data_IF_491195445938
#
_entry.id   IF_491195445938
#
_cell.length_a   1.000
_cell.length_b   1.000
_cell.length_c   1.000
_cell.angle_alpha   90.00
_cell.angle_beta   90.00
_cell.angle_gamma   90.00
#
_symmetry.space_group_name_H-M   'P 1'
#
loop_
_entity.id
_entity.type
_entity.pdbx_description
1 polymer ?
#
# COMPACT_ATOMS: atom_id res chain seq x y z
N UNK A 1 9.65 8.93 -35.12
CA UNK A 1 9.69 8.85 -33.81
C UNK A 1 10.17 8.12 -32.76
N UNK A 2 10.74 7.67 -31.92
CA UNK A 2 11.25 6.95 -30.47
C UNK A 2 9.84 7.12 -30.00
N UNK A 3 8.77 5.82 -29.50
CA UNK A 3 8.60 5.57 -28.30
C UNK A 3 8.22 4.40 -27.28
N UNK A 4 7.52 4.71 -26.34
CA UNK A 4 7.81 3.96 -25.04
C UNK A 4 7.01 3.59 -24.65
N UNK A 5 6.69 1.74 -23.84
CA UNK A 5 5.47 2.02 -23.01
C UNK A 5 5.81 2.73 -21.88
N UNK A 6 4.85 3.31 -21.49
CA UNK A 6 4.72 4.28 -19.77
C UNK A 6 4.79 3.30 -18.63
N UNK A 7 5.48 3.25 -17.88
CA UNK A 7 6.11 2.90 -16.63
C UNK A 7 4.97 2.99 -15.33
N UNK A 8 4.40 4.45 -15.50
CA UNK A 8 3.38 5.14 -14.34
C UNK A 8 2.61 6.21 -15.01
N UNK A 9 1.44 6.90 -14.82
CA UNK A 9 1.16 8.25 -15.15
C UNK A 9 1.34 9.66 -14.46
N UNK A 10 2.24 9.37 -13.37
CA UNK A 10 2.98 9.78 -12.09
C UNK A 10 3.64 11.24 -13.13
N UNK A 11 4.26 10.90 -13.17
CA UNK A 11 4.93 12.03 -14.07
C UNK A 11 4.53 13.46 -14.85
N UNK A 12 3.75 13.04 -15.80
CA UNK A 12 2.61 13.95 -16.88
C UNK A 12 1.79 14.24 -15.72
N UNK A 13 1.02 13.51 -14.31
CA UNK A 13 0.21 13.74 -13.89
C UNK A 13 0.48 14.70 -13.02
N UNK A 14 1.77 14.96 -12.56
CA UNK A 14 2.05 15.81 -11.39
C UNK A 14 2.03 17.48 -12.00
N UNK A 15 2.67 17.38 -12.96
CA UNK A 15 2.34 18.99 -14.14
C UNK A 15 0.93 19.04 -13.68
N UNK A 16 -0.15 18.09 -13.77
CA UNK A 16 -1.46 18.65 -14.32
C UNK A 16 -2.17 19.02 -12.73
N UNK A 17 -1.37 18.22 -11.86
CA UNK A 17 -1.83 18.19 -10.17
C UNK A 17 -1.56 19.72 -9.87
N UNK A 18 -0.55 19.88 -10.40
CA UNK A 18 0.26 21.75 -9.74
C UNK A 18 -0.92 22.75 -10.39
N UNK A 19 -1.76 22.38 -11.44
CA UNK A 19 -2.62 23.56 -12.34
C UNK A 19 -4.01 22.91 -11.69
N UNK A 20 -4.02 22.18 -11.21
CA UNK A 20 -5.81 21.59 -11.01
C UNK A 20 -5.71 21.26 -9.79
N UNK A 21 -4.75 21.11 -8.87
CA UNK A 21 -5.00 20.63 -7.36
C UNK A 21 -5.19 19.38 -7.61
N UNK A 22 -6.16 18.75 -8.03
CA UNK A 22 -6.38 16.99 -7.77
C UNK A 22 -6.45 16.31 -9.07
N UNK A 23 -5.77 15.44 -9.42
CA UNK A 23 -5.97 14.93 -10.64
C UNK A 23 -6.08 13.28 -10.20
N UNK A 24 -6.26 12.12 -11.28
CA UNK A 24 -5.81 11.29 -11.30
C UNK A 24 -5.73 11.21 -12.18
N UNK A 25 -4.83 9.66 -12.58
CA UNK A 25 -3.91 8.26 -14.12
C UNK A 25 -5.06 7.44 -13.68
N UNK A 26 -5.41 6.48 -14.78
CA UNK A 26 -6.01 5.50 -14.80
C UNK A 26 -5.68 4.83 -16.10
N UNK A 27 -4.76 3.38 -16.53
CA UNK A 27 -4.35 3.04 -17.41
C UNK A 27 -3.36 1.67 -17.25
N UNK A 28 -3.24 1.47 -18.44
CA UNK A 28 -2.08 0.14 -18.55
C UNK A 28 -0.78 0.46 -17.93
N UNK A 29 -0.08 0.33 -17.39
CA UNK A 29 1.49 0.31 -17.00
C UNK A 29 2.00 -0.88 -17.47
N UNK A 30 3.75 -0.73 -17.80
CA UNK A 30 4.47 -1.84 -18.40
C UNK A 30 5.85 -1.65 -17.45
N UNK A 31 6.19 -2.59 -16.69
CA UNK A 31 7.64 -2.41 -16.10
C UNK A 31 8.06 -3.73 -16.10
N UNK A 32 9.58 -3.65 -16.83
CA UNK A 32 10.33 -4.73 -17.16
C UNK A 32 11.21 -5.18 -15.85
N UNK A 33 10.11 -5.40 -14.89
CA UNK A 33 10.88 -6.13 -13.58
C UNK A 33 11.55 -7.69 -13.78
N UNK A 34 12.44 -8.03 -13.18
CA UNK A 34 13.08 -9.17 -13.02
C UNK A 34 12.66 -9.89 -11.79
N UNK A 35 11.63 -9.58 -11.54
CA UNK A 35 10.85 -10.35 -9.88
C UNK A 35 9.87 -11.34 -10.72
N UNK A 36 9.84 -12.24 -10.06
CA UNK A 36 9.15 -13.72 -10.49
C UNK A 36 7.99 -13.50 -8.71
N UNK A 37 7.10 -13.14 -8.63
CA UNK A 37 6.35 -12.90 -7.00
C UNK A 37 4.78 -13.00 -7.47
N UNK A 38 3.82 -13.38 -6.77
CA UNK A 38 2.60 -13.42 -6.70
C UNK A 38 1.67 -11.71 -6.96
N UNK A 39 2.92 -10.87 -6.63
CA UNK A 39 2.54 -9.08 -6.52
C UNK A 39 2.95 -8.52 -7.96
N UNK A 40 3.98 -9.09 -8.26
CA UNK A 40 4.63 -8.47 -9.82
C UNK A 40 4.41 -9.10 -11.15
N UNK A 41 3.64 -8.45 -11.97
CA UNK A 41 3.02 -8.35 -13.36
C UNK A 41 4.19 -7.43 -14.19
N UNK A 42 4.33 -7.71 -15.45
CA UNK A 42 5.03 -6.91 -16.29
C UNK A 42 4.00 -6.09 -17.17
N UNK A 43 2.39 -6.26 -17.07
CA UNK A 43 1.71 -5.34 -17.49
C UNK A 43 0.41 -5.63 -16.67
N UNK A 44 -0.04 -4.26 -16.06
CA UNK A 44 -1.22 -4.17 -15.23
C UNK A 44 -1.86 -2.43 -14.91
N UNK A 45 -2.63 -2.52 -14.80
CA UNK A 45 -3.66 -1.03 -14.42
C UNK A 45 -3.25 -0.36 -13.08
N UNK A 46 -3.09 1.11 -12.85
CA UNK A 46 -2.93 1.41 -11.73
C UNK A 46 -4.11 2.63 -12.11
N UNK A 47 -4.81 2.64 -11.03
CA UNK A 47 -5.20 4.63 -10.36
C UNK A 47 -4.20 5.02 -9.62
N UNK A 48 -3.68 6.24 -9.81
CA UNK A 48 -2.70 6.96 -9.41
C UNK A 48 -3.25 8.13 -9.09
N UNK A 49 -4.20 8.54 -7.69
CA UNK A 49 -4.22 9.82 -7.23
C UNK A 49 -2.63 11.02 -6.89
N UNK A 50 -3.47 12.23 -7.42
CA UNK A 50 -2.35 12.63 -7.28
C UNK A 50 -2.77 14.34 -6.87
N UNK A 51 -2.12 14.71 -5.55
CA UNK A 51 -2.91 15.68 -4.90
C UNK A 51 -1.76 16.79 -4.33
N UNK A 52 -2.19 18.33 -5.23
CA UNK A 52 -1.18 19.04 -4.61
C UNK A 52 -1.29 19.77 -3.57
N UNK A 53 -0.27 20.41 -2.78
CA UNK A 53 -0.46 20.73 -1.41
C UNK A 53 -1.13 20.31 -0.31
N UNK A 54 -0.66 19.30 -0.09
CA UNK A 54 -1.57 18.30 1.26
C UNK A 54 -0.05 17.96 2.11
N UNK A 55 -0.08 17.47 3.03
CA UNK A 55 0.62 16.76 3.66
C UNK A 55 0.16 15.06 4.15
N UNK A 56 1.77 14.79 4.88
CA UNK A 56 1.09 13.44 4.86
C UNK A 56 0.19 13.09 5.66
N UNK A 57 -0.41 13.23 6.44
CA UNK A 57 -1.71 13.09 7.44
C UNK A 57 -2.48 12.73 6.81
N UNK A 58 -2.65 14.49 5.91
CA UNK A 58 -3.74 14.12 4.47
C UNK A 58 -3.66 13.12 3.41
N UNK A 59 -2.68 12.94 3.27
CA UNK A 59 -2.93 12.07 2.30
C UNK A 59 -3.14 10.12 2.64
N UNK A 60 -2.50 9.88 4.30
CA UNK A 60 -2.92 8.69 4.78
C UNK A 60 -4.46 8.43 5.06
N UNK A 61 -5.23 10.16 5.32
CA UNK A 61 -6.69 10.00 5.32
C UNK A 61 -7.39 9.50 3.94
N UNK A 62 -6.94 10.64 2.75
CA UNK A 62 -7.42 9.89 1.43
C UNK A 62 -7.30 8.91 1.04
N UNK A 63 -5.60 7.78 1.53
CA UNK A 63 -5.61 6.52 1.02
C UNK A 63 -6.38 5.89 1.78
N UNK A 64 -6.62 5.67 3.08
CA UNK A 64 -7.57 5.30 3.66
C UNK A 64 -9.10 5.09 2.93
N UNK A 65 -9.63 6.97 3.14
CA UNK A 65 -11.09 6.78 2.36
C UNK A 65 -11.32 6.47 1.12
N UNK A 66 -10.68 6.00 0.26
CA UNK A 66 -10.67 5.61 -1.43
C UNK A 66 -10.17 4.00 -1.30
N UNK A 67 -9.55 3.35 -0.52
CA UNK A 67 -9.64 1.97 -0.21
C UNK A 67 -10.90 1.51 0.33
N UNK A 68 -11.42 2.25 1.38
CA UNK A 68 -13.10 1.77 1.77
C UNK A 68 -14.02 2.27 0.90
N UNK A 69 -13.70 3.25 0.12
CA UNK A 69 -14.94 3.72 -0.89
C UNK A 69 -14.58 2.40 -2.32
N UNK A 70 -13.77 2.24 -2.50
CA UNK A 70 -13.64 0.93 -3.54
C UNK A 70 -14.31 -0.45 -2.99
N UNK A 71 -14.17 -0.67 -2.00
CA UNK A 71 -14.69 -2.32 -1.29
C UNK A 71 -15.96 -1.97 -0.87
N UNK A 72 -16.29 -0.47 -0.56
CA UNK A 72 -17.97 -0.56 0.21
C UNK A 72 -18.63 -0.78 -1.12
N UNK A 73 -18.16 -0.24 -2.41
CA UNK A 73 -18.88 0.09 -3.49
C UNK A 73 -18.74 -1.23 -4.50
N UNK A 74 -17.63 -1.98 -4.05
CA UNK A 74 -17.19 -3.89 -4.59
C UNK A 74 -18.94 -4.73 -3.67
N UNK A 75 -18.78 -4.24 -2.32
CA UNK A 75 -19.85 -5.06 -1.29
C UNK A 75 -21.19 -4.65 -1.77
N UNK A 76 -21.52 -3.66 -2.38
CA UNK A 76 -22.59 -3.32 -3.06
C UNK A 76 -23.54 -3.53 -3.97
N UNK A 77 -22.50 -3.60 -4.95
CA UNK A 77 -22.71 -3.88 -6.44
C UNK A 77 -22.19 -5.02 -7.25
N UNK A 78 -21.19 -6.00 -6.36
CA UNK A 78 -20.44 -6.78 -7.18
C UNK A 78 -20.92 -8.33 -5.91
N UNK A 79 -22.45 -8.30 -5.78
CA UNK A 79 -22.62 -9.52 -4.54
C UNK A 79 -22.87 -10.48 -4.94
N UNK A 80 -22.80 -10.86 -6.13
CA UNK A 80 -23.01 -12.35 -7.16
C UNK A 80 -21.43 -12.92 -7.06
N UNK A 81 -20.73 -12.21 -7.58
CA UNK A 81 -19.37 -12.46 -7.72
C UNK A 81 -18.39 -12.02 -6.22
N UNK A 82 -18.80 -11.56 -5.50
CA UNK A 82 -18.12 -11.87 -4.06
C UNK A 82 -18.97 -12.84 -3.29
N UNK A 83 -19.94 -13.48 -3.28
CA UNK A 83 -20.51 -14.67 -3.21
C UNK A 83 -20.05 -15.97 -3.37
N UNK A 84 -20.00 -15.85 -5.10
CA UNK A 84 -18.76 -16.99 -5.65
C UNK A 84 -17.46 -17.07 -5.54
N UNK A 85 -16.64 -16.16 -5.30
CA UNK A 85 -14.70 -15.99 -4.66
C UNK A 85 -15.27 -16.63 -2.79
N UNK A 86 -16.37 -15.72 -2.49
CA UNK A 86 -16.52 -16.29 -0.63
C UNK A 86 -16.87 -17.72 -0.85
N UNK A 87 -17.40 -18.26 -1.59
CA UNK A 87 -17.85 -19.88 -1.32
C UNK A 87 -16.63 -20.38 -1.81
N UNK A 88 -16.04 -20.56 -3.30
CA UNK A 88 -15.07 -21.47 -3.61
C UNK A 88 -13.51 -21.12 -3.89
N UNK A 89 -13.61 -20.19 -3.59
CA UNK A 89 -11.73 -19.25 -3.33
C UNK A 89 -11.41 -19.02 -1.79
N UNK A 90 -12.22 -18.25 -1.29
CA UNK A 90 -11.49 -17.57 -0.03
C UNK A 90 -13.05 -17.38 0.89
N UNK A 91 -12.94 -18.54 1.90
CA UNK A 91 -14.28 -18.20 2.76
C UNK A 91 -14.58 -17.44 3.39
N UNK A 92 -13.27 -16.47 3.98
CA UNK A 92 -13.31 -15.33 5.13
C UNK A 92 -13.55 -14.22 3.84
N UNK A 93 -13.38 -14.12 2.66
CA UNK A 93 -13.57 -12.55 1.97
C UNK A 93 -14.07 -11.12 2.11
N UNK A 94 -15.37 -11.53 2.42
CA UNK A 94 -17.07 -10.70 2.73
C UNK A 94 -16.35 -10.48 3.83
N UNK A 95 -15.87 -10.72 5.08
CA UNK A 95 -16.19 -10.56 6.20
C UNK A 95 -14.71 -10.06 6.46
N UNK A 96 -13.58 -10.11 6.01
CA UNK A 96 -12.28 -9.43 5.86
C UNK A 96 -12.65 -7.75 5.00
N UNK A 97 -13.19 -7.95 3.58
CA UNK A 97 -13.94 -6.78 3.28
C UNK A 97 -14.71 -5.60 4.09
N UNK A 98 -15.79 -6.40 4.53
CA UNK A 98 -16.59 -5.59 5.65
C UNK A 98 -15.55 -4.85 6.93
N UNK A 99 -14.68 -5.72 7.53
CA UNK A 99 -13.68 -5.83 8.27
C UNK A 99 -13.01 -4.35 8.22
N UNK A 100 -12.70 -4.40 6.44
CA UNK A 100 -11.99 -2.79 6.10
C UNK A 100 -12.72 -1.72 6.25
N UNK A 101 -14.08 -1.71 5.35
CA UNK A 101 -14.79 -1.03 5.77
C UNK A 101 -15.47 -0.33 7.28
N UNK A 102 -15.54 -1.02 7.85
CA UNK A 102 -16.02 -0.89 9.65
C UNK A 102 -14.53 -0.06 10.23
N UNK A 103 -13.74 -0.75 9.85
CA UNK A 103 -12.56 -0.41 10.77
C UNK A 103 -11.49 1.25 10.38
N UNK A 104 -11.24 1.44 11.41
CA UNK A 104 -10.25 2.95 11.24
C UNK A 104 -8.77 2.17 11.39
N UNK A 105 -8.08 2.55 10.26
CA UNK A 105 -6.65 2.17 9.66
C UNK A 105 -5.60 2.83 10.59
N UNK A 106 -4.78 1.96 11.12
CA UNK A 106 -3.64 2.10 11.38
C UNK A 106 -2.45 2.79 10.98
N UNK A 107 -2.51 3.80 11.89
CA UNK A 107 -0.83 4.77 11.11
C UNK A 107 0.13 4.15 12.10
N UNK A 108 1.06 3.59 10.98
CA UNK A 108 2.09 3.14 12.03
C UNK A 108 3.78 3.61 11.29
N UNK A 109 4.39 4.39 12.18
CA UNK A 109 5.78 4.22 11.40
C UNK A 109 6.91 2.99 11.12
N UNK A 110 7.75 3.18 10.27
CA UNK A 110 8.37 2.04 9.91
C UNK A 110 9.40 1.69 10.72
N UNK A 111 9.55 2.52 11.77
CA UNK A 111 10.30 2.24 13.32
C UNK A 111 9.67 1.69 13.80
N UNK A 112 8.21 2.24 14.42
CA UNK A 112 7.41 1.18 15.25
C UNK A 112 7.06 0.10 14.70
N UNK A 113 6.98 -0.28 13.39
CA UNK A 113 6.93 -1.57 12.63
C UNK A 113 8.34 -2.46 13.31
N UNK A 114 8.98 -2.13 13.25
CA UNK A 114 10.48 -2.74 13.35
C UNK A 114 10.39 -3.28 15.14
N UNK A 115 10.57 -1.92 15.38
CA UNK A 115 10.04 -2.20 17.20
C UNK A 115 9.27 -3.78 17.24
N UNK A 116 7.83 -3.35 16.77
CA UNK A 116 6.80 -4.61 17.03
C UNK A 116 7.40 -6.01 16.66
N UNK A 117 8.08 -5.92 15.07
CA UNK A 117 8.30 -7.48 14.99
C UNK A 117 9.87 -7.82 15.80
N UNK A 118 10.65 -7.30 15.95
CA UNK A 118 11.66 -7.29 16.83
C UNK A 118 11.28 -8.14 18.33
N UNK A 119 10.83 -7.36 18.93
CA UNK A 119 9.49 -7.91 20.18
C UNK A 119 9.10 -9.33 19.86
N UNK A 120 8.55 -9.26 18.93
CA UNK A 120 7.32 -10.62 18.53
C UNK A 120 8.75 -11.78 18.51
N UNK A 121 10.14 -11.33 17.53
CA UNK A 121 11.13 -12.38 17.70
C UNK A 121 11.80 -12.73 18.87
N UNK A 122 11.39 -12.01 19.92
CA UNK A 122 12.29 -11.52 21.33
C UNK A 122 10.97 -12.95 22.19
N UNK A 123 9.87 -13.15 21.78
CA UNK A 123 8.92 -13.39 21.73
C UNK A 123 8.79 -15.33 21.36
N UNK A 124 9.64 -15.35 20.45
CA UNK A 124 9.63 -16.89 20.09
C UNK A 124 9.19 -16.67 18.66
N UNK A 125 8.32 -15.69 18.18
CA UNK A 125 7.81 -15.88 16.90
C UNK A 125 9.13 -16.11 15.81
N UNK A 126 9.25 -16.67 14.89
CA UNK A 126 10.69 -16.91 13.69
C UNK A 126 9.68 -15.94 12.43
N UNK A 127 10.64 -15.34 11.50
CA UNK A 127 10.55 -14.86 10.38
C UNK A 127 11.35 -15.81 9.53
N UNK A 128 11.65 -15.70 8.31
CA UNK A 128 11.94 -16.52 7.51
C UNK A 128 13.49 -15.24 6.93
N UNK A 129 12.86 -14.03 7.01
CA UNK A 129 13.74 -13.41 6.45
C UNK A 129 13.97 -12.09 7.47
N UNK A 130 15.36 -11.27 7.69
CA UNK A 130 15.71 -10.61 9.40
C UNK A 130 14.34 -9.10 9.51
N UNK A 131 14.57 -8.90 10.29
CA UNK A 131 13.95 -7.57 10.48
C UNK A 131 14.60 -6.48 11.33
N UNK A 132 15.78 -6.02 10.14
CA UNK A 132 16.65 -4.98 11.06
C UNK A 132 16.15 -3.54 10.83
N UNK A 133 16.62 -2.42 11.38
CA UNK A 133 16.09 -1.50 11.06
C UNK A 133 16.77 -1.20 9.78
N UNK A 134 16.53 -0.14 8.29
CA UNK A 134 17.11 -0.23 7.58
C UNK A 134 16.87 -1.04 6.18
N UNK A 135 16.43 -2.21 6.65
CA UNK A 135 15.57 -3.46 5.51
C UNK A 135 14.37 -3.05 5.15
N UNK A 136 14.16 -3.43 3.94
CA UNK A 136 12.93 -3.45 3.56
C UNK A 136 12.52 -4.54 4.04
N UNK A 137 10.56 -4.72 4.61
CA UNK A 137 9.81 -5.10 4.61
C UNK A 137 10.02 -6.37 4.13
N UNK A 138 9.87 -8.03 4.19
CA UNK A 138 8.99 -8.93 3.54
C UNK A 138 7.64 -8.88 3.75
N UNK A 139 6.84 -9.58 3.05
CA UNK A 139 5.88 -9.74 3.00
C UNK A 139 5.16 -10.57 4.65
N UNK A 140 5.92 -11.43 4.81
CA UNK A 140 5.58 -11.98 5.85
C UNK A 140 5.88 -11.02 7.51
N UNK A 141 6.22 -10.17 7.18
CA UNK A 141 6.47 -9.03 8.15
C UNK A 141 4.91 -7.86 8.19
N UNK A 142 5.05 -7.84 6.80
CA UNK A 142 3.50 -6.88 6.71
C UNK A 142 2.43 -7.59 7.23
N UNK A 143 1.95 -8.81 6.78
CA UNK A 143 0.96 -9.92 7.16
C UNK A 143 1.00 -10.20 8.74
N UNK A 144 2.03 -9.85 9.49
CA UNK A 144 2.00 -10.22 10.73
C UNK A 144 2.01 -8.92 11.37
N UNK A 145 2.08 -7.99 11.16
CA UNK A 145 1.66 -6.45 11.50
C UNK A 145 -0.03 -6.44 11.45
N UNK A 146 -0.77 -6.52 9.73
CA UNK A 146 -1.72 -6.43 9.78
C UNK A 146 -2.69 -7.69 10.90
N UNK A 147 -1.87 -8.86 10.17
CA UNK A 147 -3.14 -10.24 10.78
C UNK A 147 -2.83 -10.40 11.67
N UNK A 148 -1.86 -10.45 12.64
CA UNK A 148 -1.49 -11.07 13.77
C UNK A 148 -1.55 -10.05 15.11
N UNK A 149 -1.08 -8.82 14.90
CA UNK A 149 -0.64 -8.28 15.59
C UNK A 149 -1.89 -6.92 15.89
N UNK A 150 -2.11 -6.33 14.90
CA UNK A 150 -2.83 -5.21 14.96
C UNK A 150 -4.66 -5.91 14.19
N UNK A 151 -4.75 -7.05 13.76
CA UNK A 151 -5.74 -7.20 13.30
C UNK A 151 -6.84 -6.08 12.55
N UNK A 152 -6.40 -5.18 11.88
CA UNK A 152 -6.17 -4.04 11.11
C UNK A 152 -5.96 -3.63 10.05
N UNK A 153 -6.59 -3.26 8.70
CA UNK A 153 -5.48 -2.93 8.01
C UNK A 153 -4.69 -1.55 8.57
N UNK A 154 -3.21 -1.72 7.74
CA UNK A 154 -2.63 -0.60 8.53
C UNK A 154 -1.72 0.31 7.40
N UNK A 155 -1.82 1.68 7.70
CA UNK A 155 -0.58 2.71 6.74
C UNK A 155 0.53 2.63 7.39
N UNK A 156 1.74 2.17 6.78
CA UNK A 156 2.83 2.91 7.22
C UNK A 156 3.79 3.57 6.25
N UNK A 157 4.12 4.72 7.54
CA UNK A 157 4.69 5.48 6.70
C UNK A 157 6.37 5.90 7.15
N UNK A 158 6.99 7.00 6.91
CA UNK A 158 8.62 7.51 7.42
C UNK A 158 9.33 6.03 7.47
N UNK A 159 9.47 6.02 6.14
CA UNK A 159 10.45 4.49 5.67
C UNK A 159 12.09 5.38 5.89
N UNK A 160 13.13 4.20 6.14
CA UNK A 160 14.31 4.59 6.35
C UNK A 160 14.64 5.17 4.77
N UNK A 161 15.52 6.37 4.54
CA UNK A 161 15.48 7.32 3.42
C UNK A 161 16.17 6.41 2.04
N UNK A 162 17.39 5.90 3.01
CA UNK A 162 18.22 4.93 1.71
C UNK A 162 17.66 3.63 1.36
N UNK A 163 15.85 3.16 1.51
CA UNK A 163 15.29 2.05 0.99
C UNK A 163 14.38 2.94 -0.28
N UNK A 164 14.53 4.35 -0.11
CA UNK A 164 13.23 4.96 -0.82
C UNK A 164 13.91 5.66 -2.17
N UNK A 165 12.90 6.45 -3.06
CA UNK A 165 13.59 7.00 -4.02
C UNK A 165 13.89 8.58 -3.49
N UNK A 166 14.74 8.61 -4.93
CA UNK A 166 15.70 9.79 -3.96
C UNK A 166 14.91 11.35 -4.04
N UNK A 167 13.85 11.34 -4.64
CA UNK A 167 12.53 12.66 -4.40
C UNK A 167 11.75 12.50 -3.21
N UNK A 168 11.82 11.63 -2.69
CA UNK A 168 11.53 11.51 -1.17
C UNK A 168 11.46 12.32 -0.17
N UNK A 169 10.31 13.41 0.04
CA UNK A 169 11.04 14.01 1.41
C UNK A 169 11.49 13.40 2.40
N UNK A 170 12.65 13.84 2.93
CA UNK A 170 13.42 13.86 3.91
C UNK A 170 12.74 14.17 5.37
N UNK A 171 12.66 13.80 6.36
CA UNK A 171 11.75 13.89 7.63
C UNK A 171 13.10 14.56 8.69
N UNK A 172 12.59 15.68 9.73
CA UNK A 172 13.61 16.17 10.68
C UNK A 172 14.43 15.35 11.41
N UNK A 173 14.14 14.18 11.23
CA UNK A 173 15.41 13.29 11.72
C UNK A 173 16.69 12.75 10.67
N UNK A 174 16.61 12.90 9.61
CA UNK A 174 17.58 12.93 8.78
C UNK A 174 18.11 11.79 8.16
N UNK A 175 16.46 10.92 8.93
CA UNK A 175 17.45 9.35 8.71
C UNK A 175 15.70 8.47 7.68
N UNK A 176 14.95 9.28 7.75
CA UNK A 176 13.49 8.66 7.24
C UNK A 176 13.38 9.42 6.50
#
# INVERSE_FOLDING_TARGET
>A
KQASLTVSGQLEGELAAMALGKIYTFGPTFRAENSNTPRHLAEFWMIEPEVAFIQKDELMDLEEDFIKYCVRWALDHCQDDLQFLNQFVDKGLIARLESVVDTEFVRLTYTEGIEILQEAVKNGKKFEFPCTWGDDLASEHERYLVEEHFNKPVIMSDYPKDIKAFYMKINEDGKT
#
